data_IF_302391978997
#
_entry.id   IF_302391978997
#
_cell.length_a   1.000
_cell.length_b   1.000
_cell.length_c   1.000
_cell.angle_alpha   90.00
_cell.angle_beta   90.00
_cell.angle_gamma   90.00
#
_symmetry.space_group_name_H-M   'P 1'
#
loop_
_entity.id
_entity.type
_entity.pdbx_description
1 polymer ?
#
# COMPACT_ATOMS: atom_id res chain seq x y z
N UNK A 1 -6.69 17.45 -0.84
CA UNK A 1 -6.28 17.74 0.14
C UNK A 1 -4.77 17.75 -0.36
N UNK A 2 -4.05 19.39 0.71
CA UNK A 2 -2.78 18.73 0.86
C UNK A 2 -2.15 17.91 1.68
N UNK A 3 -1.33 17.27 0.90
CA UNK A 3 -0.40 16.44 2.21
C UNK A 3 0.61 17.21 3.23
N UNK A 4 0.89 16.75 3.95
CA UNK A 4 1.80 17.90 5.19
C UNK A 4 3.37 17.01 4.88
N UNK A 5 3.11 15.81 4.01
CA UNK A 5 4.55 15.12 3.49
C UNK A 5 5.32 16.12 2.31
N UNK A 6 6.78 16.26 2.11
CA UNK A 6 7.39 16.73 0.97
C UNK A 6 6.62 16.41 -0.25
N UNK A 7 6.60 17.31 -2.06
CA UNK A 7 6.39 16.64 -2.74
C UNK A 7 7.23 15.73 -3.26
N UNK A 8 8.11 16.40 -2.97
CA UNK A 8 9.57 15.66 -3.73
C UNK A 8 9.70 14.03 -2.91
N UNK A 9 9.10 13.54 -1.80
CA UNK A 9 9.01 12.25 -1.67
C UNK A 9 8.07 11.69 -2.25
N UNK A 10 6.97 12.23 -2.47
CA UNK A 10 6.11 11.97 -3.49
C UNK A 10 6.06 11.19 -4.45
N UNK A 11 6.84 12.22 -5.19
CA UNK A 11 8.65 11.74 -6.48
C UNK A 11 9.07 10.58 -6.78
N UNK A 12 9.51 10.74 -5.84
CA UNK A 12 10.60 9.65 -5.54
C UNK A 12 9.96 8.51 -5.34
N UNK A 13 8.90 8.03 -4.31
CA UNK A 13 7.73 6.99 -3.67
C UNK A 13 7.77 6.46 -5.00
N UNK A 14 6.89 7.02 -5.64
CA UNK A 14 6.04 6.83 -6.82
C UNK A 14 6.18 5.89 -7.96
N UNK A 15 7.55 5.94 -8.57
CA UNK A 15 8.09 4.77 -9.50
C UNK A 15 7.94 3.18 -9.10
N UNK A 16 8.20 3.57 -7.78
CA UNK A 16 8.85 2.45 -6.90
C UNK A 16 7.49 1.41 -6.22
N UNK A 17 6.63 2.39 -5.54
CA UNK A 17 5.50 2.18 -5.07
C UNK A 17 4.17 1.19 -6.33
N UNK A 18 4.36 2.11 -7.43
CA UNK A 18 3.81 1.73 -8.23
C UNK A 18 4.01 0.58 -8.69
N UNK A 19 5.04 -0.34 -9.18
CA UNK A 19 5.70 -1.32 -9.36
C UNK A 19 4.86 -2.64 -8.66
N UNK A 20 5.49 -2.15 -7.28
CA UNK A 20 5.03 -3.41 -6.38
C UNK A 20 3.70 -3.30 -5.93
N UNK A 21 3.00 -1.95 -6.26
CA UNK A 21 1.73 -1.81 -6.00
C UNK A 21 1.14 -2.59 -6.61
N UNK A 22 1.25 -2.70 -8.24
CA UNK A 22 0.79 -3.34 -9.15
C UNK A 22 0.81 -5.00 -9.03
N UNK A 23 2.19 -4.97 -8.82
CA UNK A 23 2.88 -6.65 -8.35
C UNK A 23 1.84 -7.32 -7.23
N UNK A 24 1.91 -6.88 -6.10
CA UNK A 24 1.04 -7.13 -5.02
C UNK A 24 -0.45 -7.26 -5.51
N UNK A 25 -1.31 -6.28 -6.47
CA UNK A 25 -2.86 -6.40 -6.71
C UNK A 25 -2.78 -7.72 -7.97
N UNK A 26 -1.76 -7.62 -8.95
CA UNK A 26 -1.90 -9.08 -9.47
C UNK A 26 -1.87 -10.45 -8.70
N UNK A 27 -1.22 -10.48 -8.17
CA UNK A 27 -0.44 -11.49 -6.81
C UNK A 27 -1.74 -12.32 -6.39
N UNK A 28 -2.24 -11.38 -5.46
CA UNK A 28 -3.50 -11.22 -4.39
C UNK A 28 -4.62 -11.69 -5.38
N UNK A 29 -4.88 -11.33 -6.53
CA UNK A 29 -6.03 -11.18 -7.88
C UNK A 29 -5.70 -12.74 -8.04
N UNK A 30 -4.74 -13.19 -8.79
CA UNK A 30 -4.22 -14.44 -9.30
C UNK A 30 -4.18 -15.50 -8.26
N UNK A 31 -3.67 -15.35 -7.26
CA UNK A 31 -3.03 -16.29 -6.23
C UNK A 31 -3.61 -16.24 -4.28
N UNK A 32 -4.67 -15.47 -4.61
CA UNK A 32 -5.27 -14.77 -3.07
C UNK A 32 -3.85 -14.73 -1.64
N UNK A 33 -2.64 -14.54 -1.75
CA UNK A 33 -1.31 -14.59 -1.39
C UNK A 33 -0.82 -12.95 -1.95
N UNK A 34 -0.37 -12.27 -0.96
CA UNK A 34 0.53 -11.25 -0.89
C UNK A 34 2.32 -11.85 -0.69
N UNK A 35 3.15 -11.61 -1.80
CA UNK A 35 4.51 -12.40 -1.99
C UNK A 35 5.25 -11.82 -0.96
N UNK A 36 6.00 -12.42 0.74
CA UNK A 36 7.08 -11.95 0.94
C UNK A 36 7.83 -10.65 0.31
N UNK A 37 8.23 -11.13 -0.83
CA UNK A 37 9.34 -10.63 -1.20
C UNK A 37 8.69 -8.90 -1.53
N UNK A 38 7.39 -9.05 -2.08
CA UNK A 38 6.82 -7.47 -1.95
C UNK A 38 7.01 -7.05 -0.65
N UNK A 39 6.73 -7.34 0.15
CA UNK A 39 6.62 -6.81 0.81
C UNK A 39 8.30 -6.59 1.54
N UNK A 40 8.86 -7.49 1.27
CA UNK A 40 10.57 -6.78 1.99
C UNK A 40 11.24 -5.62 1.00
N UNK A 41 10.77 -6.38 -0.66
CA UNK A 41 11.06 -5.24 -1.06
C UNK A 41 10.35 -3.95 -0.75
N UNK A 42 8.92 -3.38 -0.87
CA UNK A 42 8.64 -1.96 -0.13
C UNK A 42 9.51 -1.61 1.20
N UNK A 43 9.61 -2.56 1.94
CA UNK A 43 10.60 -2.17 2.62
C UNK A 43 11.92 -1.88 2.52
N UNK A 44 12.80 -2.14 2.00
CA UNK A 44 14.10 -2.33 1.38
C UNK A 44 13.94 -0.80 0.23
N UNK A 45 13.09 -0.29 -0.11
CA UNK A 45 12.63 0.61 -0.99
C UNK A 45 12.38 1.87 0.02
N UNK A 46 11.52 1.95 1.02
CA UNK A 46 11.58 3.07 1.95
C UNK A 46 12.80 2.87 2.79
N UNK A 47 13.43 2.18 3.33
CA UNK A 47 15.30 2.04 3.43
C UNK A 47 15.73 3.03 2.67
N UNK A 48 15.91 2.71 1.27
CA UNK A 48 16.74 3.65 0.90
C UNK A 48 16.16 4.90 -0.12
N UNK A 49 14.92 4.80 -0.36
CA UNK A 49 14.29 6.20 -0.94
C UNK A 49 13.81 7.29 0.26
N UNK A 50 13.89 7.09 1.91
CA UNK A 50 13.85 7.25 2.68
C UNK A 50 14.79 8.25 3.19
N UNK A 51 16.18 7.42 3.02
CA UNK A 51 17.60 7.82 3.49
C UNK A 51 17.58 8.76 2.19
N UNK A 52 17.66 8.32 0.86
CA UNK A 52 17.63 9.55 -0.39
C UNK A 52 16.88 11.16 0.41
N UNK A 53 15.75 10.69 0.70
CA UNK A 53 15.04 12.03 0.68
C UNK A 53 15.46 12.67 1.91
N UNK A 54 15.83 12.16 2.87
CA UNK A 54 16.66 12.49 4.59
C UNK A 54 18.02 13.50 3.67
N UNK A 55 18.47 12.77 3.01
CA UNK A 55 19.76 13.84 2.47
C UNK A 55 19.73 14.48 1.66
N UNK A 56 18.97 14.38 0.90
CA UNK A 56 18.02 15.57 0.03
C UNK A 56 17.28 16.39 0.57
N UNK A 57 17.24 16.79 1.98
CA UNK A 57 16.93 18.23 3.08
C UNK A 57 14.98 17.90 2.70
N UNK A 58 14.45 16.92 2.62
CA UNK A 58 13.21 16.76 2.20
C UNK A 58 12.45 15.68 3.67
N UNK A 59 13.40 15.21 4.48
CA UNK A 59 12.88 14.77 5.67
C UNK A 59 14.04 14.72 7.08
N UNK A 60 13.33 15.06 7.87
CA UNK A 60 14.88 15.63 9.06
C UNK A 60 14.83 14.01 9.80
N UNK A 61 15.97 13.86 9.49
CA UNK A 61 16.57 12.32 10.23
C UNK A 61 15.52 12.11 11.78
N UNK A 62 15.02 12.70 12.49
CA UNK A 62 13.93 12.51 13.60
C UNK A 62 13.15 11.75 12.98
N UNK A 63 12.04 12.52 11.70
CA UNK A 63 10.79 12.50 10.96
C UNK A 63 11.30 10.53 10.36
N UNK A 64 12.86 10.41 9.46
CA UNK A 64 12.69 8.98 8.88
C UNK A 64 12.85 8.11 9.73
N UNK A 65 13.55 8.50 11.10
CA UNK A 65 13.38 7.54 12.12
C UNK A 65 11.92 7.12 12.73
N UNK A 66 11.27 7.79 13.00
CA UNK A 66 9.85 7.88 13.41
C UNK A 66 9.15 7.55 12.44
N UNK A 67 9.09 6.73 11.30
CA UNK A 67 8.53 5.98 10.59
C UNK A 67 9.10 4.83 10.40
N UNK A 68 10.11 3.79 10.99
CA UNK A 68 10.03 2.62 11.09
C UNK A 68 9.34 2.44 12.47
N UNK A 69 9.14 3.30 13.34
CA UNK A 69 8.05 3.00 14.58
C UNK A 69 6.73 2.84 13.93
N UNK A 70 6.46 3.54 13.09
CA UNK A 70 4.91 2.96 12.28
C UNK A 70 4.92 1.92 11.39
N UNK A 71 6.04 1.23 11.24
CA UNK A 71 5.70 0.19 10.78
C UNK A 71 6.16 -1.25 11.76
N UNK A 72 6.31 -0.73 13.17
CA UNK A 72 6.22 -1.98 13.85
C UNK A 72 4.91 -1.78 14.78
N UNK A 73 4.38 -0.21 15.15
CA UNK A 73 2.86 -0.09 15.57
C UNK A 73 1.76 -1.18 14.38
N UNK A 74 1.77 -0.75 13.03
CA UNK A 74 1.45 -1.54 12.32
C UNK A 74 1.32 -2.89 12.36
N UNK A 75 2.69 -3.37 12.33
CA UNK A 75 2.86 -4.48 12.49
C UNK A 75 2.03 -5.57 13.75
N UNK A 76 2.15 -4.82 14.74
CA UNK A 76 1.89 -5.24 16.12
C UNK A 76 0.30 -5.55 15.91
N UNK A 77 -0.51 -4.44 15.54
CA UNK A 77 -1.57 -4.49 15.50
C UNK A 77 -2.41 -4.96 14.64
N UNK A 78 -1.68 -5.42 13.37
CA UNK A 78 -1.93 -6.47 12.39
C UNK A 78 -1.67 -8.10 12.75
N UNK A 79 -0.71 -8.01 13.60
CA UNK A 79 -0.37 -9.46 14.30
C UNK A 79 -1.21 -10.03 14.73
N UNK A 80 -2.09 -9.34 16.02
CA UNK A 80 -3.22 -9.27 17.06
C UNK A 80 -4.15 -9.63 16.06
N UNK A 81 -4.50 -8.52 14.61
CA UNK A 81 -5.89 -9.26 14.13
C UNK A 81 -5.94 -10.09 13.46
N UNK A 82 -4.47 -10.54 13.12
CA UNK A 82 -4.80 -11.87 12.36
C UNK A 82 -4.38 -13.21 13.03
N UNK A 83 -4.28 -13.49 14.21
CA UNK A 83 -4.38 -14.16 15.86
C UNK A 83 -5.47 -13.61 16.24
N UNK A 84 -6.53 -13.05 15.70
CA UNK A 84 -8.23 -12.68 15.94
C UNK A 84 -8.76 -13.10 14.47
N UNK A 85 -8.00 -13.31 13.57
CA UNK A 85 -8.74 -14.40 12.73
C UNK A 85 -9.56 -13.23 11.80
N UNK A 86 -9.11 -12.04 12.30
CA UNK A 86 -9.78 -10.90 11.42
C UNK A 86 -8.76 -10.36 10.06
N UNK A 87 -8.00 -10.86 9.82
CA UNK A 87 -7.22 -10.31 8.57
C UNK A 87 -6.07 -11.50 7.92
N UNK A 88 -5.64 -11.46 7.03
CA UNK A 88 -4.25 -12.67 6.65
C UNK A 88 -3.22 -11.75 7.04
N UNK A 89 -2.10 -12.55 7.40
CA UNK A 89 -0.81 -12.49 7.78
C UNK A 89 0.05 -11.69 6.57
N UNK A 90 -0.16 -11.96 5.48
CA UNK A 90 -0.21 -11.21 4.41
C UNK A 90 -0.52 -9.82 3.98
N UNK A 91 -1.50 -9.52 4.02
CA UNK A 91 -2.44 -8.04 4.71
C UNK A 91 -1.99 -7.35 5.64
N UNK A 92 -1.64 -8.04 6.39
CA UNK A 92 -0.68 -7.25 8.10
C UNK A 92 0.48 -7.06 7.79
N UNK A 93 1.16 -8.26 7.15
CA UNK A 93 2.52 -7.35 7.07
C UNK A 93 3.07 -6.50 5.71
N UNK A 94 2.11 -6.51 4.65
CA UNK A 94 2.19 -5.28 3.60
C UNK A 94 1.36 -4.24 4.21
N UNK A 95 0.48 -4.00 4.78
CA UNK A 95 0.25 -2.93 5.57
C UNK A 95 1.17 -2.45 6.22
N UNK A 96 1.92 -3.18 7.12
CA UNK A 96 2.52 -2.22 8.26
C UNK A 96 4.12 -2.00 7.13
N UNK A 97 4.35 -2.77 5.99
CA UNK A 97 5.24 -1.97 5.22
C UNK A 97 4.98 -1.09 4.59
N UNK A 98 3.96 -0.28 4.38
CA UNK A 98 3.55 0.66 3.51
C UNK A 98 3.19 2.04 4.62
N UNK A 99 2.95 1.50 6.34
CA UNK A 99 3.10 2.67 7.18
C UNK A 99 4.24 3.46 7.28
N UNK A 100 5.63 3.53 6.62
CA UNK A 100 6.44 4.28 6.92
C UNK A 100 6.40 4.88 5.11
N UNK A 101 5.59 4.58 4.09
CA UNK A 101 5.27 5.81 3.25
C UNK A 101 4.37 6.93 3.98
N UNK A 102 3.60 6.87 4.55
CA UNK A 102 2.41 7.85 4.98
C UNK A 102 2.88 8.66 6.14
N UNK A 103 2.91 9.53 5.89
CA UNK A 103 2.92 10.62 6.90
C UNK A 103 2.33 10.71 8.02
N UNK A 104 2.38 10.85 9.33
CA UNK A 104 1.54 10.64 10.00
C UNK A 104 0.02 11.19 10.24
N UNK A 105 0.51 13.27 10.10
CA UNK A 105 -0.47 13.88 9.85
C UNK A 105 -1.77 13.18 8.54
N UNK A 106 -1.04 12.53 7.31
CA UNK A 106 -2.06 12.98 6.54
C UNK A 106 -3.01 10.98 6.92
N UNK A 107 -2.44 10.85 8.00
CA UNK A 107 -3.18 9.06 8.05
C UNK A 107 -4.97 8.97 7.68
N UNK A 108 -5.66 10.37 8.37
CA UNK A 108 -6.78 10.58 7.72
C UNK A 108 -7.31 10.36 6.26
N UNK A 109 -6.35 11.10 5.60
CA UNK A 109 -6.54 10.92 3.94
C UNK A 109 -5.97 9.66 3.85
N UNK A 110 -5.41 8.93 4.00
CA UNK A 110 -4.91 7.69 3.70
C UNK A 110 -6.08 6.58 4.20
N UNK A 111 -6.80 7.38 5.29
CA UNK A 111 -7.84 6.02 5.14
C UNK A 111 -9.09 6.06 4.57
N UNK A 112 -9.61 7.27 4.15
CA UNK A 112 -10.13 7.83 3.53
C UNK A 112 -9.90 7.43 1.97
N UNK A 113 -8.42 7.17 1.31
CA UNK A 113 -8.32 6.75 0.24
C UNK A 113 -8.32 5.65 0.20
N UNK A 114 -7.68 4.38 1.19
CA UNK A 114 -8.29 3.19 1.49
C UNK A 114 -9.41 2.83 1.58
N UNK A 115 -10.50 3.54 2.24
CA UNK A 115 -12.13 3.42 2.15
C UNK A 115 -12.19 3.23 0.82
N UNK A 116 -12.42 4.44 0.19
CA UNK A 116 -12.39 4.29 -1.13
C UNK A 116 -12.56 3.28 -2.56
N UNK A 117 -11.02 3.07 -1.87
CA UNK A 117 -10.21 1.84 -2.61
C UNK A 117 -10.40 0.39 -1.98
N UNK A 118 -11.28 -0.01 -0.82
CA UNK A 118 -12.01 -0.98 -0.57
C UNK A 118 -13.03 -1.08 -1.23
N UNK A 119 -14.14 -0.12 -1.31
CA UNK A 119 -15.38 0.18 -1.78
C UNK A 119 -15.52 -0.20 -3.79
N UNK A 120 -14.22 0.60 -4.32
CA UNK A 120 -13.99 0.41 -5.80
C UNK A 120 -13.56 -1.03 -5.72
N UNK A 121 -12.77 -1.31 -5.21
CA UNK A 121 -12.14 -2.43 -5.81
C UNK A 121 -12.96 -3.30 -5.51
N UNK A 122 -13.91 -3.76 -4.32
CA UNK A 122 -14.75 -4.65 -3.96
C UNK A 122 -15.63 -5.01 -5.43
N UNK A 123 -16.51 -3.90 -5.55
CA UNK A 123 -17.21 -3.66 -6.67
C UNK A 123 -17.17 -3.88 -8.15
N UNK A 124 -15.91 -3.60 -8.50
CA UNK A 124 -15.11 -3.76 -9.91
C UNK A 124 -14.96 -5.34 -10.09
N UNK A 125 -13.96 -5.86 -8.97
CA UNK A 125 -13.60 -7.37 -9.13
C UNK A 125 -14.90 -8.01 -8.65
N UNK A 126 -16.30 -7.59 -8.27
CA UNK A 126 -17.20 -8.35 -8.25
C UNK A 126 -17.79 -8.00 -9.57
N UNK A 127 -17.96 -7.49 -10.32
CA UNK A 127 -18.49 -6.63 -11.51
C UNK A 127 -17.33 -7.56 -12.59
N UNK A 128 -16.03 -7.89 -12.17
CA UNK A 128 -15.15 -8.34 -13.18
C UNK A 128 -15.61 -10.35 -13.00
N UNK A 129 -15.59 -10.18 -12.20
CA UNK A 129 -16.15 -12.18 -12.00
C UNK A 129 -17.34 -12.11 -12.83
N UNK A 130 -18.26 -11.58 -13.35
CA UNK A 130 -19.27 -11.51 -13.86
C UNK A 130 -18.71 -11.79 -15.21
N UNK A 131 -17.89 -11.12 -15.64
CA UNK A 131 -17.74 -10.71 -16.95
C UNK A 131 -16.75 -12.44 -18.33
N UNK A 132 -17.75 -12.72 -18.70
CA UNK A 132 -16.93 -13.99 -19.51
C UNK A 132 -16.13 -13.51 -20.53
N UNK A 133 -15.39 -12.34 -20.72
CA UNK A 133 -14.13 -11.84 -21.49
C UNK A 133 -13.25 -12.08 -20.51
N UNK A 134 -13.50 -11.63 -19.30
CA UNK A 134 -12.04 -11.25 -17.82
C UNK A 134 -12.34 -12.78 -17.85
N UNK A 135 -12.54 -13.32 -17.39
CA UNK A 135 -12.16 -14.76 -16.86
C UNK A 135 -11.94 -15.54 -17.65
N UNK A 136 -12.02 -15.73 -19.18
CA UNK A 136 -11.55 -16.28 -20.25
C UNK A 136 -9.94 -15.78 -20.56
N UNK A 137 -9.21 -14.27 -20.28
CA UNK A 137 -8.25 -14.06 -19.61
C UNK A 137 -7.36 -13.96 -18.96
N UNK A 138 -8.17 -14.50 -17.58
CA UNK A 138 -6.88 -14.59 -16.51
C UNK A 138 -8.20 -15.83 -15.64
N UNK A 139 -7.97 -17.27 -16.28
CA UNK A 139 -8.29 -18.33 -16.16
C UNK A 139 -8.23 -19.20 -14.95
N UNK A 140 -6.86 -18.88 -14.96
CA UNK A 140 -6.09 -19.08 -13.27
C UNK A 140 -6.34 -18.62 -11.94
N UNK A 141 -7.33 -17.43 -12.26
CA UNK A 141 -7.05 -16.67 -10.75
C UNK A 141 -7.81 -17.21 -9.77
N UNK A 142 -7.29 -17.87 -8.97
CA UNK A 142 -8.24 -18.27 -7.22
C UNK A 142 -9.39 -17.22 -6.98
N UNK A 143 -9.08 -16.19 -7.04
CA UNK A 143 -10.02 -14.78 -6.56
C UNK A 143 -11.27 -14.94 -7.40
N UNK A 144 -11.41 -15.39 -8.56
CA UNK A 144 -12.57 -15.73 -9.10
C UNK A 144 -13.47 -17.15 -8.28
N UNK A 145 -12.67 -18.28 -8.21
CA UNK A 145 -13.69 -19.01 -7.81
C UNK A 145 -13.50 -19.04 -5.63
N UNK A 146 -12.92 -18.01 -4.85
CA UNK A 146 -12.78 -17.60 -3.76
C UNK A 146 -14.52 -16.35 -3.11
N UNK A 147 -14.89 -16.94 -2.06
CA UNK A 147 -15.84 -15.44 -1.56
C UNK A 147 -15.10 -14.55 -0.82
N UNK A 148 -13.54 -15.02 -0.49
CA UNK A 148 -12.81 -14.02 0.11
C UNK A 148 -12.67 -12.76 -1.24
N UNK A 149 -12.34 -11.40 -0.54
CA UNK A 149 -12.08 -10.70 -1.32
C UNK A 149 -10.67 -10.29 -1.34
N UNK A 150 -9.43 -10.54 -2.49
CA UNK A 150 -8.35 -9.69 -2.27
C UNK A 150 -8.00 -8.33 -1.95
N UNK A 151 -7.52 -8.74 -0.55
CA UNK A 151 -7.23 -6.90 -0.35
C UNK A 151 -5.82 -6.99 -0.61
N UNK A 152 -4.52 -6.91 -0.96
CA UNK A 152 -3.97 -6.63 -1.31
C UNK A 152 -4.13 -5.92 -2.63
N UNK A 153 -5.21 -5.76 -3.41
CA UNK A 153 -5.83 -4.85 -4.62
C UNK A 153 -5.41 -3.36 -4.04
N UNK A 154 -6.76 -3.51 -3.18
CA UNK A 154 -6.96 -2.24 -2.08
C UNK A 154 -5.80 -1.95 -1.52
N UNK A 155 -5.08 -2.53 -0.71
CA UNK A 155 -3.62 -1.95 -0.46
C UNK A 155 -2.88 -1.64 -1.15
N UNK A 156 -2.74 -2.10 -2.05
CA UNK A 156 -1.27 -1.55 -3.36
C UNK A 156 -2.27 -0.18 -3.99
N UNK A 157 -3.07 -0.50 -4.08
CA UNK A 157 -4.04 0.79 -5.37
C UNK A 157 -3.83 2.00 -4.02
N UNK A 158 -4.36 2.07 -2.93
CA UNK A 158 -4.27 2.75 -1.83
C UNK A 158 -3.17 3.37 -2.10
N UNK A 159 -2.03 2.62 -1.83
CA UNK A 159 -0.63 3.49 -1.90
C UNK A 159 -0.38 4.31 -2.42
N UNK A 160 -0.51 3.87 -3.80
CA UNK A 160 -0.07 4.48 -5.25
C UNK A 160 -0.71 5.41 -4.60
N UNK A 161 -2.58 5.64 -4.75
CA UNK A 161 -3.00 7.23 -4.87
C UNK A 161 -2.66 7.99 -3.34
N UNK A 162 -2.36 7.44 -2.54
CA UNK A 162 -1.96 8.23 -1.67
C UNK A 162 -0.83 9.12 -2.01
N UNK A 163 0.68 8.26 -2.00
CA UNK A 163 1.92 8.60 -2.96
C UNK A 163 1.55 9.71 -3.86
N UNK A 164 0.57 9.14 -4.96
CA UNK A 164 0.39 10.20 -5.95
C UNK A 164 -0.52 11.66 -5.42
N UNK A 165 -1.49 11.42 -4.81
CA UNK A 165 -2.35 13.02 -4.11
C UNK A 165 -0.42 13.84 -2.75
N UNK A 166 0.49 12.47 -2.82
CA UNK A 166 1.71 13.41 -1.75
C UNK A 166 2.32 14.45 -3.33
N UNK A 167 2.50 13.64 -4.46
CA UNK A 167 3.41 13.65 -5.10
C UNK A 167 2.62 14.99 -6.30
N UNK A 168 1.64 15.32 -5.51
CA UNK A 168 0.57 16.16 -6.77
C UNK A 168 0.26 17.78 -5.84
N UNK A 169 -0.02 17.38 -4.22
CA UNK A 169 -0.71 18.13 -3.65
C UNK A 169 0.75 18.11 -1.66
N UNK A 170 1.75 17.60 -2.43
CA UNK A 170 2.79 18.23 -0.96
C UNK A 170 2.93 19.14 -0.99
N UNK A 171 3.50 19.83 0.59
CA UNK A 171 4.52 20.80 0.60
C UNK A 171 5.71 20.98 0.01
N UNK A 172 5.92 22.00 -0.28
CA UNK A 172 7.66 22.65 -0.52
C UNK A 172 8.75 22.09 0.17
N UNK A 173 9.56 21.46 -0.34
CA UNK A 173 10.35 21.31 0.61
C UNK A 173 11.00 22.42 1.37
N UNK A 174 11.28 22.05 2.97
CA UNK A 174 11.94 23.44 3.83
C UNK A 174 13.10 23.65 3.37
#
# INVERSE_FOLDING_TARGET
>A
MLSVQPALAGWIFLPFVTVIGLWVAKSDLATMKIPNKAVVSLFAVFVATGLAITLLGGFTWAEYGWRYAHLVVVLLIGFVMNAAGLMGAGDAKFAAAMAPFIALGDWGSFALILSVAILLGFLIHRIAKRIPFVRRKTPDWESWERNDFPMGLCLGTALIAYVLMVALGGTASA
#
